data_IF_797107076517
#
_entry.id   IF_797107076517
#
_cell.length_a   1.000
_cell.length_b   1.000
_cell.length_c   1.000
_cell.angle_alpha   90.00
_cell.angle_beta   90.00
_cell.angle_gamma   90.00
#
_symmetry.space_group_name_H-M   'P 1'
#
loop_
_entity.id
_entity.type
_entity.pdbx_description
1 polymer ?
#
# COMPACT_ATOMS: atom_id res chain seq x y z
N UNK A 1 -17.56 -30.56 20.50
CA UNK A 1 -18.27 -29.40 20.79
C UNK A 1 -18.14 -28.15 21.06
N UNK A 2 -17.79 -27.80 19.73
CA UNK A 2 -17.45 -26.10 19.46
C UNK A 2 -18.55 -25.19 19.36
N UNK A 3 -19.68 -25.66 20.16
CA UNK A 3 -20.65 -24.42 20.15
C UNK A 3 -20.52 -23.67 21.11
N UNK A 4 -20.07 -23.55 22.11
CA UNK A 4 -19.73 -22.55 23.51
C UNK A 4 -18.36 -21.94 23.44
N UNK A 5 -17.87 -21.07 22.71
CA UNK A 5 -16.83 -19.90 22.42
C UNK A 5 -17.95 -19.15 22.93
N UNK A 6 -17.73 -18.91 23.92
CA UNK A 6 -18.63 -17.75 24.80
C UNK A 6 -17.44 -16.16 24.51
N UNK A 7 -17.80 -15.57 23.80
CA UNK A 7 -17.21 -14.29 23.52
C UNK A 7 -17.15 -13.36 24.69
N UNK A 8 -15.87 -13.12 25.25
CA UNK A 8 -15.20 -12.84 25.86
C UNK A 8 -14.90 -10.60 25.80
N UNK A 9 -15.90 -10.01 26.11
CA UNK A 9 -16.10 -9.04 26.07
C UNK A 9 -15.00 -7.96 27.23
N UNK A 10 -14.09 -8.46 27.88
CA UNK A 10 -13.70 -7.90 29.22
C UNK A 10 -12.24 -8.15 29.26
N UNK A 11 -11.33 -7.55 28.62
CA UNK A 11 -10.05 -7.39 28.72
C UNK A 11 -9.63 -8.74 29.78
N UNK A 12 -9.51 -8.00 31.12
CA UNK A 12 -9.42 -8.47 32.10
C UNK A 12 -9.42 -10.32 32.64
N UNK A 13 -10.47 -10.26 32.02
CA UNK A 13 -11.15 -11.86 31.76
C UNK A 13 -10.58 -12.65 31.01
N UNK A 14 -10.23 -11.68 29.90
CA UNK A 14 -9.02 -12.98 28.75
C UNK A 14 -7.94 -13.02 29.49
N UNK A 15 -7.13 -11.78 30.18
CA UNK A 15 -5.78 -12.15 30.89
C UNK A 15 -5.94 -13.26 32.11
N UNK A 16 -6.69 -13.51 32.31
CA UNK A 16 -7.29 -14.10 33.62
C UNK A 16 -7.04 -15.57 33.21
N UNK A 17 -8.11 -15.95 32.26
CA UNK A 17 -8.24 -17.31 31.18
C UNK A 17 -6.91 -17.34 30.58
N UNK A 18 -6.08 -16.89 30.03
CA UNK A 18 -4.53 -17.09 28.71
C UNK A 18 -4.16 -17.40 30.31
N UNK A 19 -3.46 -17.10 31.38
CA UNK A 19 -2.90 -17.00 32.46
C UNK A 19 -3.08 -18.75 33.06
N UNK A 20 -4.97 -19.27 32.98
CA UNK A 20 -4.97 -20.16 33.70
C UNK A 20 -5.57 -21.40 33.48
N UNK A 21 -5.79 -21.16 31.82
CA UNK A 21 -5.63 -22.01 30.97
C UNK A 21 -4.97 -21.93 29.42
N UNK A 22 -3.91 -21.75 29.17
CA UNK A 22 -2.83 -21.49 28.26
C UNK A 22 -2.96 -21.89 27.25
N UNK A 23 -3.48 -23.61 27.02
CA UNK A 23 -4.05 -24.78 26.06
C UNK A 23 -5.25 -23.75 25.42
N UNK A 24 -5.95 -22.83 25.90
CA UNK A 24 -7.11 -22.19 24.77
C UNK A 24 -6.42 -21.55 24.21
N UNK A 25 -6.65 -20.73 23.01
CA UNK A 25 -6.68 -19.76 22.10
C UNK A 25 -7.53 -19.00 22.21
N UNK A 26 -7.51 -18.04 23.36
CA UNK A 26 -8.52 -17.24 23.23
C UNK A 26 -8.04 -15.62 22.87
N UNK A 27 -9.16 -15.22 22.17
CA UNK A 27 -9.19 -14.26 21.41
C UNK A 27 -9.85 -12.82 22.16
N UNK A 28 -9.88 -11.49 22.15
CA UNK A 28 -10.98 -10.93 21.98
C UNK A 28 -12.23 -10.60 21.29
N UNK A 29 -13.89 -10.97 21.45
CA UNK A 29 -14.40 -10.71 20.56
C UNK A 29 -14.71 -9.31 20.41
N UNK A 30 -14.57 -8.64 19.21
CA UNK A 30 -14.73 -7.61 18.42
C UNK A 30 -16.07 -7.14 17.98
N UNK A 31 -17.00 -6.10 17.94
CA UNK A 31 -17.88 -5.99 17.35
C UNK A 31 -17.72 -5.75 15.91
N UNK A 32 -17.58 -6.30 15.44
CA UNK A 32 -17.26 -6.36 13.64
C UNK A 32 -18.88 -5.26 12.92
N UNK A 33 -18.24 -4.56 13.05
CA UNK A 33 -19.67 -3.72 11.84
C UNK A 33 -19.18 -3.50 10.16
N UNK A 34 -20.23 -4.59 9.68
CA UNK A 34 -19.89 -4.15 7.98
C UNK A 34 -19.86 -2.66 7.82
N UNK A 35 -18.48 -2.11 7.33
CA UNK A 35 -18.62 -0.95 6.72
C UNK A 35 -18.47 -1.85 5.33
N UNK A 36 -19.52 -1.30 4.38
CA UNK A 36 -20.03 -0.73 3.20
C UNK A 36 -19.28 0.64 2.76
N UNK A 37 -18.09 0.18 2.16
CA UNK A 37 -17.30 0.89 1.52
C UNK A 37 -18.38 1.36 0.36
N UNK A 38 -18.67 2.38 -0.24
CA UNK A 38 -19.39 3.31 -1.06
C UNK A 38 -18.36 2.87 -2.55
N UNK A 39 -17.25 2.79 -2.48
CA UNK A 39 -16.81 2.88 -3.90
C UNK A 39 -17.18 1.47 -4.92
N UNK A 40 -17.26 2.12 -6.15
CA UNK A 40 -17.79 1.14 -7.08
C UNK A 40 -17.36 -0.09 -7.29
N UNK A 41 -15.90 -0.27 -7.10
CA UNK A 41 -15.21 -1.28 -7.63
C UNK A 41 -15.40 -2.53 -6.39
N UNK A 42 -15.24 -1.62 -5.35
CA UNK A 42 -15.09 -3.10 -3.94
C UNK A 42 -15.56 -4.54 -4.19
N UNK A 43 -16.73 -4.71 -4.44
CA UNK A 43 -17.44 -6.21 -4.76
C UNK A 43 -15.96 -6.70 -5.91
N UNK A 44 -15.29 -6.02 -6.64
CA UNK A 44 -14.32 -6.97 -7.51
C UNK A 44 -12.77 -6.60 -6.97
N UNK A 45 -12.91 -6.06 -5.60
CA UNK A 45 -11.26 -6.25 -5.04
C UNK A 45 -11.44 -7.40 -3.85
N UNK A 46 -11.65 -8.70 -4.26
CA UNK A 46 -11.77 -9.75 -3.28
C UNK A 46 -10.37 -10.06 -2.27
N UNK A 47 -9.22 -9.50 -3.22
CA UNK A 47 -7.99 -9.87 -1.71
C UNK A 47 -7.89 -8.98 -0.97
N UNK A 48 -8.38 -7.55 -1.18
CA UNK A 48 -8.86 -6.69 -0.05
C UNK A 48 -9.19 -6.84 1.60
N UNK A 49 -11.04 -7.72 0.75
CA UNK A 49 -11.73 -8.62 1.55
C UNK A 49 -11.01 -9.71 2.44
N UNK A 50 -10.45 -10.40 1.60
CA UNK A 50 -9.71 -11.45 1.80
C UNK A 50 -8.87 -11.70 3.14
N UNK A 51 -7.99 -10.54 2.75
CA UNK A 51 -7.13 -9.88 4.60
C UNK A 51 -7.87 -9.16 5.52
N UNK A 52 -9.45 -9.05 5.24
CA UNK A 52 -9.67 -8.60 6.55
C UNK A 52 -9.18 -6.71 6.01
N UNK A 53 -9.41 -6.31 5.30
CA UNK A 53 -9.35 -4.98 5.24
C UNK A 53 -10.64 -4.11 5.28
N UNK A 54 -12.24 -4.58 5.30
CA UNK A 54 -12.85 -3.71 5.96
C UNK A 54 -13.45 -3.90 7.64
N UNK A 55 -12.82 -5.11 8.12
CA UNK A 55 -12.72 -5.28 9.46
C UNK A 55 -11.24 -4.18 9.98
N UNK A 56 -10.34 -4.10 9.57
CA UNK A 56 -9.24 -2.91 10.02
C UNK A 56 -9.80 -1.66 9.59
N UNK A 57 -10.28 -1.05 8.83
CA UNK A 57 -10.75 -0.27 8.61
C UNK A 57 -12.33 0.79 9.47
N UNK A 58 -12.93 -0.35 9.49
CA UNK A 58 -13.66 -0.49 11.02
C UNK A 58 -13.00 -0.22 12.25
N UNK A 59 -12.27 -0.90 12.53
CA UNK A 59 -11.74 -0.51 14.34
C UNK A 59 -10.50 0.51 14.09
N UNK A 60 -9.65 0.86 13.37
CA UNK A 60 -9.09 1.88 13.16
C UNK A 60 -9.06 3.44 12.58
N UNK A 61 -10.36 3.34 11.72
CA UNK A 61 -10.76 4.43 10.77
C UNK A 61 -9.20 4.11 9.48
N UNK A 62 -9.60 5.73 8.74
CA UNK A 62 -8.72 6.26 8.15
C UNK A 62 -7.33 6.59 8.48
N UNK A 63 -7.39 7.03 9.42
CA UNK A 63 -6.25 7.43 10.03
C UNK A 63 -4.69 6.63 10.54
N UNK A 64 -4.66 6.49 9.30
CA UNK A 64 -2.69 6.08 9.24
C UNK A 64 -1.70 6.65 8.32
N UNK A 65 -2.58 7.86 8.71
CA UNK A 65 -1.35 9.10 8.05
C UNK A 65 0.33 9.05 7.86
N UNK A 66 0.52 8.51 9.29
CA UNK A 66 2.01 8.71 9.63
C UNK A 66 2.70 7.50 9.21
N UNK A 67 1.94 6.75 8.21
CA UNK A 67 3.17 5.51 7.51
C UNK A 67 3.22 6.03 6.08
N UNK A 68 4.64 5.82 5.32
CA UNK A 68 4.56 6.44 3.77
C UNK A 68 5.26 4.80 3.83
N UNK A 69 4.63 3.92 2.68
CA UNK A 69 5.25 2.90 1.69
C UNK A 69 5.52 3.27 0.71
N UNK A 70 7.25 2.44 0.26
CA UNK A 70 8.02 2.67 -0.49
C UNK A 70 7.62 1.96 -1.93
N UNK A 71 7.11 1.77 -2.64
CA UNK A 71 6.55 1.27 -4.01
C UNK A 71 7.66 1.17 -4.85
N UNK A 72 8.71 0.05 -5.11
CA UNK A 72 9.64 0.05 -5.73
C UNK A 72 9.43 -1.13 -7.08
N UNK A 73 8.92 -0.27 -8.18
CA UNK A 73 8.21 -1.20 -8.99
C UNK A 73 8.60 -0.23 -10.79
N UNK A 74 7.27 -0.25 -11.39
CA UNK A 74 7.05 0.65 -12.58
C UNK A 74 7.04 2.10 -12.90
N UNK A 75 6.48 2.19 -11.82
CA UNK A 75 6.61 3.82 -11.39
C UNK A 75 5.45 4.22 -11.45
N UNK A 76 4.57 5.39 -10.98
CA UNK A 76 3.59 5.66 -10.42
C UNK A 76 2.69 6.23 -11.76
N UNK A 77 1.72 6.64 -11.26
CA UNK A 77 0.51 7.23 -12.69
C UNK A 77 0.76 8.81 -12.24
N UNK A 78 0.79 9.35 -13.36
CA UNK A 78 1.02 11.48 -13.98
C UNK A 78 0.00 11.47 -12.50
N UNK A 79 0.29 12.32 -11.22
CA UNK A 79 -1.11 12.77 -10.56
C UNK A 79 -1.74 13.86 -10.31
N UNK A 80 -1.78 14.24 -11.80
CA UNK A 80 -2.84 15.08 -12.76
C UNK A 80 -4.03 14.40 -12.65
N UNK A 81 -4.40 12.74 -12.42
CA UNK A 81 -5.37 12.18 -12.60
C UNK A 81 -6.29 12.75 -11.74
N UNK A 82 -7.67 12.95 -11.90
CA UNK A 82 -8.73 12.88 -10.97
C UNK A 82 -8.91 11.75 -10.36
N UNK A 83 -8.69 10.42 -10.41
CA UNK A 83 -9.01 9.36 -9.78
C UNK A 83 -7.89 9.13 -8.47
N UNK A 84 -6.59 9.91 -8.49
CA UNK A 84 -6.17 10.30 -7.29
C UNK A 84 -5.79 11.47 -6.50
N UNK A 85 -6.17 11.36 -5.65
CA UNK A 85 -6.15 12.89 -4.53
C UNK A 85 -4.33 12.78 -4.09
N UNK A 86 -3.60 13.97 -4.49
CA UNK A 86 -2.92 14.00 -4.49
C UNK A 86 -2.27 13.60 -2.99
N UNK A 87 -2.97 13.69 -2.20
CA UNK A 87 -2.69 13.09 -0.63
C UNK A 87 -2.20 11.52 -0.45
N UNK A 88 -2.54 10.55 -1.66
CA UNK A 88 -2.75 9.36 -2.12
C UNK A 88 -0.55 9.02 -2.31
N UNK A 89 -0.14 9.79 -2.38
CA UNK A 89 1.85 9.86 -2.76
C UNK A 89 2.01 10.99 -2.20
N UNK A 90 3.15 10.17 -0.98
CA UNK A 90 4.09 11.09 0.28
C UNK A 90 4.68 12.24 -1.15
N UNK A 91 5.30 12.94 -0.69
CA UNK A 91 6.19 14.00 -1.52
C UNK A 91 7.58 13.34 -1.66
N UNK A 92 8.27 13.36 -2.80
CA UNK A 92 9.13 12.33 -2.97
C UNK A 92 8.92 11.23 -3.97
N UNK A 93 9.84 10.61 -4.30
CA UNK A 93 10.19 9.80 -5.32
C UNK A 93 11.05 9.89 -6.54
N UNK A 94 11.83 8.85 -6.67
CA UNK A 94 12.87 9.19 -7.81
C UNK A 94 12.79 7.59 -8.76
N UNK A 95 13.44 8.28 -10.26
CA UNK A 95 13.70 6.98 -11.11
C UNK A 95 14.69 6.85 -11.68
N UNK A 96 15.10 5.60 -10.87
CA UNK A 96 16.05 4.76 -11.50
C UNK A 96 16.40 4.07 -12.31
N UNK A 97 15.19 4.41 -13.37
CA UNK A 97 15.63 3.24 -14.78
C UNK A 97 16.59 3.86 -15.59
N UNK A 98 17.71 3.42 -16.41
CA UNK A 98 18.35 3.93 -17.28
C UNK A 98 17.79 4.26 -18.88
N UNK A 99 17.57 5.85 -19.10
CA UNK A 99 17.08 6.12 -20.51
C UNK A 99 16.98 4.92 -21.64
N UNK A 100 17.77 4.18 -21.75
CA UNK A 100 17.57 2.89 -22.46
C UNK A 100 16.75 1.87 -22.55
N UNK A 101 15.38 1.60 -21.08
CA UNK A 101 14.93 0.94 -20.82
C UNK A 101 13.66 1.99 -20.12
N UNK A 102 13.49 3.45 -20.39
CA UNK A 102 12.83 4.32 -19.57
C UNK A 102 11.29 4.19 -19.81
N UNK A 103 11.42 4.83 -21.40
CA UNK A 103 10.01 4.43 -22.51
C UNK A 103 9.77 5.63 -21.76
N UNK A 104 9.82 7.02 -21.10
CA UNK A 104 9.49 8.17 -21.05
C UNK A 104 10.09 8.96 -21.65
N UNK A 105 11.15 9.16 -21.77
CA UNK A 105 12.33 10.17 -23.02
C UNK A 105 13.75 10.42 -22.29
N UNK A 106 13.55 10.12 -21.02
CA UNK A 106 14.59 10.60 -20.15
C UNK A 106 15.17 9.40 -19.71
N UNK A 107 15.65 9.29 -18.13
CA UNK A 107 16.32 8.14 -17.28
C UNK A 107 16.42 8.93 -16.16
N UNK A 108 18.12 8.29 -15.07
CA UNK A 108 17.73 9.07 -13.16
C UNK A 108 17.11 10.08 -13.37
N UNK A 109 16.28 10.71 -12.82
CA UNK A 109 15.54 11.90 -12.47
C UNK A 109 14.56 11.80 -10.64
N UNK A 110 14.21 13.11 -10.81
CA UNK A 110 12.89 13.18 -9.96
C UNK A 110 11.73 12.70 -9.98
N UNK A 111 11.49 12.46 -11.57
CA UNK A 111 10.05 11.94 -11.53
C UNK A 111 9.86 10.30 -11.96
N UNK A 112 9.25 9.90 -10.89
CA UNK A 112 9.29 8.06 -11.01
C UNK A 112 8.28 8.18 -11.47
N UNK A 113 7.01 9.25 -12.31
CA UNK A 113 6.11 8.21 -13.40
C UNK A 113 6.28 7.29 -14.36
N UNK A 114 5.19 6.35 -14.27
CA UNK A 114 5.44 4.98 -14.99
C UNK A 114 5.07 6.02 -16.54
N UNK A 115 5.62 4.93 -17.07
CA UNK A 115 5.61 5.53 -19.44
C UNK A 115 4.02 5.15 -19.36
N UNK A 116 3.16 5.77 -20.11
CA UNK A 116 2.09 5.88 -20.22
C UNK A 116 1.61 4.56 -21.46
N UNK A 117 2.42 3.45 -21.64
CA UNK A 117 2.24 2.24 -22.16
C UNK A 117 1.28 1.13 -21.52
N UNK A 118 -0.15 1.07 -22.19
CA UNK A 118 -1.31 0.58 -21.42
C UNK A 118 -1.16 -1.00 -20.83
N UNK A 119 0.26 -1.95 -20.84
CA UNK A 119 0.50 -2.73 -21.02
C UNK A 119 1.75 -2.71 -19.55
N UNK A 120 1.76 -1.68 -18.79
CA UNK A 120 3.19 -1.52 -18.10
C UNK A 120 2.23 -0.52 -16.98
N UNK A 121 1.61 -0.55 -16.18
CA UNK A 121 0.62 0.25 -15.15
C UNK A 121 1.20 -0.41 -13.80
N UNK A 122 1.67 -1.55 -13.67
CA UNK A 122 2.13 -2.27 -12.46
C UNK A 122 2.18 -1.45 -11.18
N UNK A 123 3.30 -0.94 -11.13
CA UNK A 123 3.90 -0.13 -10.03
C UNK A 123 2.39 0.76 -9.81
N UNK A 124 2.07 1.12 -10.41
CA UNK A 124 0.55 2.05 -10.78
C UNK A 124 -0.45 1.20 -9.37
N UNK A 125 -0.70 0.12 -10.51
CA UNK A 125 -1.66 -0.66 -9.88
C UNK A 125 -1.60 -1.57 -8.05
N UNK A 126 -0.40 -1.66 -8.56
CA UNK A 126 0.77 -1.86 -7.05
C UNK A 126 0.09 -0.33 -5.59
N UNK A 127 0.62 0.57 -6.16
CA UNK A 127 1.05 1.83 -5.18
C UNK A 127 -0.92 1.92 -5.02
N UNK A 128 -1.81 2.04 -5.72
CA UNK A 128 -3.00 2.07 -5.94
C UNK A 128 -4.27 1.50 -4.52
N UNK A 129 -3.36 0.03 -4.86
CA UNK A 129 -4.19 -1.11 -3.87
C UNK A 129 -3.54 -0.62 -2.32
N UNK A 130 -2.40 0.24 -2.10
CA UNK A 130 -1.98 0.38 -0.77
C UNK A 130 -2.83 2.12 -0.65
N UNK A 131 -2.35 3.30 -1.67
CA UNK A 131 -3.18 4.46 -1.25
C UNK A 131 -4.37 4.48 -1.74
N UNK A 132 -5.66 3.66 -2.05
CA UNK A 132 -6.58 4.05 -2.73
C UNK A 132 -7.74 4.74 -1.55
N UNK A 133 -8.15 5.79 -1.70
CA UNK A 133 -8.82 6.20 -0.45
C UNK A 133 -10.37 5.52 -0.78
N UNK A 134 -11.43 5.44 0.51
CA UNK A 134 -12.46 5.45 1.14
C UNK A 134 -13.63 6.34 0.41
N UNK A 135 -13.65 6.97 -0.87
CA UNK A 135 -14.08 8.25 -0.92
C UNK A 135 -15.42 7.97 -1.73
N UNK A 136 -15.87 6.82 -2.22
CA UNK A 136 -17.24 6.91 -3.00
C UNK A 136 -17.00 6.66 -4.28
N UNK A 137 -15.48 7.20 -5.13
CA UNK A 137 -15.47 7.27 -6.66
C UNK A 137 -14.95 6.07 -7.42
N UNK A 138 -14.05 5.29 -6.69
CA UNK A 138 -13.55 4.18 -7.89
C UNK A 138 -13.23 3.14 -7.01
N UNK A 139 -11.96 2.70 -6.66
CA UNK A 139 -11.28 1.53 -5.81
C UNK A 139 -10.85 2.06 -4.19
N UNK A 140 -10.94 0.71 -3.73
CA UNK A 140 -10.31 1.11 -2.17
C UNK A 140 -9.19 0.34 -2.31
N UNK A 141 -8.56 1.49 -0.82
CA UNK A 141 -7.00 1.39 -0.48
C UNK A 141 -7.15 0.94 1.16
N UNK A 142 -5.67 1.12 1.36
CA UNK A 142 -5.41 1.88 3.08
C UNK A 142 -5.73 2.78 3.50
N UNK A 143 -5.65 3.50 2.14
CA UNK A 143 -5.36 5.18 2.28
C UNK A 143 -3.99 5.47 2.91
N UNK A 144 -3.18 4.19 2.80
CA UNK A 144 -2.11 4.70 3.42
C UNK A 144 -0.98 5.43 2.50
N UNK A 145 0.01 6.98 2.39
CA UNK A 145 0.62 7.25 1.63
C UNK A 145 1.85 6.46 1.08
N UNK A 146 2.20 6.53 -0.63
CA UNK A 146 2.73 5.31 -1.44
C UNK A 146 4.15 6.67 -1.42
N UNK A 147 5.21 6.45 -1.31
CA UNK A 147 6.24 6.98 -2.21
C UNK A 147 6.74 6.17 -3.76
N UNK A 148 6.44 6.65 -4.94
CA UNK A 148 6.49 5.86 -5.83
C UNK A 148 8.45 5.93 -6.50
N UNK A 149 8.95 4.62 -6.60
CA UNK A 149 10.24 4.65 -6.75
C UNK A 149 10.04 3.93 -7.94
N UNK A 150 10.52 4.21 -9.30
CA UNK A 150 10.79 3.59 -10.93
C UNK A 150 12.18 2.76 -10.51
N UNK A 151 11.99 1.82 -10.32
CA UNK A 151 13.08 0.69 -10.88
C UNK A 151 12.87 -0.44 -12.11
N UNK A 152 11.73 -0.52 -12.57
CA UNK A 152 11.74 -1.71 -13.39
C UNK A 152 11.06 -0.44 -15.06
N UNK A 153 11.62 -0.86 -15.92
CA UNK A 153 11.12 0.38 -17.36
C UNK A 153 9.74 -0.37 -17.65
N UNK A 154 9.49 0.33 -19.21
CA UNK A 154 8.21 -0.19 -19.95
C UNK A 154 8.12 -1.07 -20.02
N UNK A 155 8.85 -2.16 -20.26
CA UNK A 155 9.04 -3.74 -20.13
C UNK A 155 8.55 -4.30 -18.73
N UNK A 156 8.65 -4.13 -17.34
CA UNK A 156 8.08 -4.23 -16.49
C UNK A 156 9.65 -5.18 -16.26
N UNK A 157 10.89 -5.18 -16.21
CA UNK A 157 11.79 -4.89 -16.00
C UNK A 157 13.05 -4.30 -16.13
N UNK A 158 13.86 -4.68 -14.89
CA UNK A 158 14.93 -3.97 -14.49
C UNK A 158 16.53 -4.27 -13.87
N UNK A 159 17.78 -3.35 -14.03
CA UNK A 159 18.66 -4.31 -13.22
C UNK A 159 18.37 -3.99 -11.72
N UNK A 160 19.47 -5.58 -11.14
CA UNK A 160 19.43 -5.49 -9.82
C UNK A 160 19.85 -4.32 -8.90
N UNK A 161 20.83 -4.05 -9.82
CA UNK A 161 21.90 -2.21 -9.94
C UNK A 161 20.30 -1.13 -9.33
N UNK A 162 19.81 -1.03 -9.70
CA UNK A 162 18.57 0.06 -10.03
C UNK A 162 17.43 -0.26 -8.74
N UNK A 163 16.94 -1.32 -8.97
CA UNK A 163 16.15 -2.01 -8.00
C UNK A 163 17.03 -1.61 -6.12
N UNK A 164 18.35 -2.07 -5.93
CA UNK A 164 18.59 -1.58 -4.98
C UNK A 164 19.06 -0.71 -4.57
N UNK A 165 19.12 0.55 -5.56
CA UNK A 165 19.22 2.45 -5.48
C UNK A 165 18.29 2.28 -5.26
N UNK A 166 16.53 2.16 -5.58
CA UNK A 166 14.97 2.65 -5.01
C UNK A 166 15.22 2.17 -3.55
N UNK A 167 15.88 0.65 -3.52
CA UNK A 167 15.86 0.32 -1.95
C UNK A 167 16.86 1.15 -0.95
N UNK A 168 18.25 1.46 -1.31
CA UNK A 168 19.14 2.40 -0.73
C UNK A 168 17.78 4.00 -0.53
N UNK A 169 17.32 4.42 -1.47
CA UNK A 169 16.35 6.16 -1.57
C UNK A 169 15.93 5.61 -0.58
N UNK A 170 14.60 5.25 -0.79
CA UNK A 170 13.84 4.58 0.48
C UNK A 170 14.30 4.27 1.58
N UNK A 171 15.20 4.13 2.10
CA UNK A 171 16.16 3.86 3.27
C UNK A 171 16.88 5.15 4.16
N UNK A 172 16.63 6.31 3.21
CA UNK A 172 17.30 7.26 3.24
C UNK A 172 18.94 7.60 3.26
N UNK A 173 19.26 6.33 2.51
CA UNK A 173 20.28 6.03 2.43
C UNK A 173 21.35 6.38 1.19
N UNK A 174 22.90 6.85 1.23
CA UNK A 174 23.58 7.22 -0.25
C UNK A 174 22.95 6.41 -0.77
N UNK A 175 23.07 7.00 -2.14
CA UNK A 175 22.82 6.19 -3.21
C UNK A 175 22.72 6.80 -4.60
N UNK A 176 22.59 6.07 -5.98
CA UNK A 176 23.07 6.82 -7.11
C UNK A 176 22.48 8.22 -7.37
N UNK A 177 21.50 8.73 -7.17
CA UNK A 177 20.94 9.76 -7.15
C UNK A 177 21.26 11.33 -6.44
N UNK A 178 22.52 10.70 -5.83
CA UNK A 178 22.86 12.18 -5.08
C UNK A 178 21.44 12.59 -4.33
N UNK A 179 20.19 12.10 -3.69
CA UNK A 179 19.25 12.09 -3.24
C UNK A 179 18.79 11.38 -2.03
N UNK A 180 18.17 11.13 -1.32
CA UNK A 180 17.78 10.38 -0.50
C UNK A 180 16.18 10.99 0.29
N UNK A 181 15.22 9.88 0.49
CA UNK A 181 14.02 9.93 0.84
C UNK A 181 14.13 10.50 2.50
N UNK A 182 13.89 11.40 3.06
CA UNK A 182 13.38 12.31 4.21
C UNK A 182 12.09 12.08 4.76
#
# INVERSE_FOLDING_TARGET
NISQVRYLKHWKLLQYYRQNYPKLNLELDFKAKAHFTNDPYWPYQWGLSQIGLDSVLTTIGQDVKDVAVAVIDTGSPEITSTAWTTSAFADGGFDFVPFTNAGDGDGYDSDPTDSLSASDSHGTHVATTISALNDSLNINGFGIQTVPIRALGQDGTGFRSDIVQGMLYAAGLPNGSNTVYS
#
